data_IF_490358360670
#
_entry.id   IF_490358360670
#
_cell.length_a   1.000
_cell.length_b   1.000
_cell.length_c   1.000
_cell.angle_alpha   90.00
_cell.angle_beta   90.00
_cell.angle_gamma   90.00
#
_symmetry.space_group_name_H-M   'P 1'
#
loop_
_entity.id
_entity.type
_entity.pdbx_description
1 polymer ?
#
# COMPACT_ATOMS: atom_id res chain seq x y z
N UNK A 1 16.61 23.09 31.90
CA UNK A 1 17.52 22.42 30.94
C UNK A 1 16.38 22.48 29.19
N UNK A 2 16.45 22.56 28.32
CA UNK A 2 15.93 22.46 27.09
C UNK A 2 16.26 20.76 27.02
N UNK A 3 15.41 20.00 27.36
CA UNK A 3 15.65 18.78 26.25
C UNK A 3 16.73 18.85 25.33
N UNK A 4 17.00 17.34 25.42
CA UNK A 4 17.14 17.28 23.53
C UNK A 4 16.34 17.08 22.48
N UNK A 5 16.50 17.46 21.35
CA UNK A 5 15.77 17.47 20.39
C UNK A 5 14.99 16.20 20.13
N UNK A 6 16.14 14.66 20.18
CA UNK A 6 15.74 13.59 20.50
C UNK A 6 14.36 13.16 21.85
N UNK A 7 14.98 13.92 22.22
CA UNK A 7 13.83 13.55 23.76
C UNK A 7 12.39 14.32 23.59
N UNK A 8 12.21 15.80 22.57
CA UNK A 8 11.27 16.18 22.47
C UNK A 8 10.38 15.05 21.12
N UNK A 9 10.92 14.56 20.28
CA UNK A 9 10.82 14.12 19.19
C UNK A 9 10.14 12.46 19.86
N UNK A 10 10.83 11.60 21.09
CA UNK A 10 10.44 10.56 21.87
C UNK A 10 9.09 11.06 22.70
N UNK A 11 9.15 12.40 23.14
CA UNK A 11 7.58 12.66 23.89
C UNK A 11 6.46 12.80 23.05
N UNK A 12 6.59 13.04 21.32
CA UNK A 12 5.79 13.44 20.56
C UNK A 12 5.55 12.19 19.41
N UNK A 13 6.04 11.35 19.47
CA UNK A 13 6.24 10.70 18.47
C UNK A 13 6.41 8.91 18.64
N UNK A 14 5.53 8.10 18.67
CA UNK A 14 5.59 6.76 18.91
C UNK A 14 5.91 6.15 17.38
N UNK A 15 6.81 5.26 17.43
CA UNK A 15 7.04 4.43 16.07
C UNK A 15 6.94 2.92 16.54
N UNK A 16 7.05 2.35 15.24
CA UNK A 16 7.35 0.46 14.80
C UNK A 16 7.52 0.05 13.41
N UNK A 17 7.61 -1.06 13.64
CA UNK A 17 7.87 -1.81 12.18
C UNK A 17 7.08 -3.08 11.84
N UNK A 18 6.63 -3.17 10.93
CA UNK A 18 5.53 -4.52 10.33
C UNK A 18 6.16 -4.77 9.15
N UNK A 19 6.77 -6.13 8.93
CA UNK A 19 7.13 -6.27 7.92
C UNK A 19 6.30 -7.23 6.87
N UNK A 20 6.72 -7.89 5.71
CA UNK A 20 6.02 -8.36 4.60
C UNK A 20 4.69 -9.30 5.38
N UNK A 21 5.75 -10.23 6.79
CA UNK A 21 4.48 -11.36 6.59
C UNK A 21 3.29 -10.82 8.03
N UNK A 22 3.87 -9.63 8.50
CA UNK A 22 2.97 -9.09 9.37
C UNK A 22 1.84 -8.63 8.81
N UNK A 23 1.95 -7.80 7.64
CA UNK A 23 1.36 -6.69 7.07
C UNK A 23 0.32 -7.64 6.02
N UNK A 24 0.35 -9.21 5.68
CA UNK A 24 -0.08 -10.24 5.01
C UNK A 24 -0.95 -10.64 6.22
N UNK A 25 -0.54 -10.89 7.55
CA UNK A 25 -1.50 -11.21 8.78
C UNK A 25 -2.77 -10.74 9.15
N UNK A 26 -2.15 -9.26 8.92
CA UNK A 26 -2.57 -7.98 9.28
C UNK A 26 -4.22 -7.49 8.18
N UNK A 27 -3.88 -7.29 6.81
CA UNK A 27 -4.87 -7.64 5.86
C UNK A 27 -5.77 -8.83 6.10
N UNK A 28 -5.68 -9.60 6.31
CA UNK A 28 -6.29 -10.82 6.56
C UNK A 28 -7.47 -10.68 7.47
N UNK A 29 -6.87 -10.57 8.83
CA UNK A 29 -7.63 -10.57 9.94
C UNK A 29 -8.45 -9.08 10.18
N UNK A 30 -7.84 -7.93 9.22
CA UNK A 30 -8.68 -6.66 9.18
C UNK A 30 -10.18 -7.12 8.12
N UNK A 31 -9.87 -7.67 7.14
CA UNK A 31 -10.69 -8.47 6.78
C UNK A 31 -11.54 -9.07 6.95
N UNK A 32 -11.24 -9.98 7.76
CA UNK A 32 -12.12 -10.88 8.55
C UNK A 32 -12.77 -10.94 9.29
N UNK A 33 -12.36 -9.42 10.47
CA UNK A 33 -13.00 -9.15 11.69
C UNK A 33 -13.86 -7.94 11.28
N UNK A 34 -13.92 -7.09 10.19
CA UNK A 34 -14.33 -6.08 9.75
C UNK A 34 -14.95 -5.91 8.25
N UNK A 35 -14.76 -6.92 7.42
CA UNK A 35 -14.97 -6.70 5.89
C UNK A 35 -14.05 -5.45 5.56
N UNK A 36 -13.88 -5.07 5.91
CA UNK A 36 -12.52 -3.75 5.28
C UNK A 36 -11.26 -4.32 4.51
N UNK A 37 -11.11 -4.09 3.57
CA UNK A 37 -10.12 -4.63 2.47
C UNK A 37 -9.23 -3.38 2.55
N UNK A 38 -8.13 -3.71 3.32
CA UNK A 38 -6.88 -2.41 3.36
C UNK A 38 -5.80 -2.66 2.53
N UNK A 39 -5.03 -1.79 2.21
CA UNK A 39 -3.86 -2.05 0.82
C UNK A 39 -2.82 -1.97 2.55
N UNK A 40 -1.50 -2.68 2.15
CA UNK A 40 -0.28 -2.64 2.39
C UNK A 40 0.14 -1.54 3.60
N UNK A 41 -0.06 -0.19 2.98
CA UNK A 41 0.46 0.77 3.84
C UNK A 41 -0.65 0.76 5.01
N UNK A 42 -1.69 1.08 4.72
CA UNK A 42 -2.80 1.25 6.04
C UNK A 42 -2.53 -0.49 6.66
N UNK A 43 -2.17 -1.65 6.19
CA UNK A 43 -1.96 -2.59 7.23
C UNK A 43 -0.87 -2.54 7.84
N UNK A 44 0.12 -1.99 7.55
CA UNK A 44 1.57 -1.29 8.19
C UNK A 44 1.27 -0.30 9.26
N UNK A 45 0.36 0.59 8.96
CA UNK A 45 -0.08 1.24 10.37
C UNK A 45 -1.48 0.75 11.24
N UNK A 46 -1.99 -0.10 10.55
CA UNK A 46 -2.84 -0.82 11.61
C UNK A 46 -1.93 -1.48 12.50
N UNK A 47 -1.06 -2.26 12.29
CA UNK A 47 -0.46 -3.55 12.84
C UNK A 47 0.25 -2.76 13.53
N UNK A 48 0.92 -1.45 13.63
CA UNK A 48 2.26 -0.77 14.24
C UNK A 48 1.20 -0.01 15.83
N UNK A 49 0.10 0.35 14.96
CA UNK A 49 -0.92 1.04 15.94
C UNK A 49 -1.78 -0.06 16.95
N UNK A 50 -1.87 -1.03 16.41
CA UNK A 50 -2.15 -2.12 17.87
C UNK A 50 -1.39 -2.52 18.97
N UNK A 51 -0.02 -2.56 17.69
CA UNK A 51 0.82 -3.22 18.95
C UNK A 51 1.31 -1.97 19.68
N UNK A 52 1.51 -0.90 19.39
CA UNK A 52 1.43 0.65 20.02
C UNK A 52 0.86 0.72 21.21
N UNK A 53 -1.07 0.31 21.14
CA UNK A 53 -2.07 0.36 22.03
C UNK A 53 -1.88 -0.55 23.40
N UNK A 54 -1.05 -2.06 22.64
CA UNK A 54 -1.51 -3.19 23.52
C UNK A 54 -0.12 -2.41 24.15
N UNK A 55 0.45 -2.23 23.95
CA UNK A 55 1.66 -1.84 24.82
C UNK A 55 2.08 -0.49 25.68
N UNK A 56 1.33 0.44 25.55
CA UNK A 56 1.51 1.43 26.03
C UNK A 56 -0.05 1.64 26.72
N UNK A 57 -1.36 0.62 26.57
CA UNK A 57 -2.70 1.00 27.65
C UNK A 57 -3.48 2.13 26.76
N UNK A 58 -2.69 3.30 25.66
CA UNK A 58 -3.59 4.05 25.29
C UNK A 58 -4.83 3.35 24.47
N UNK A 59 -5.93 4.17 25.01
CA UNK A 59 -7.37 3.78 24.75
C UNK A 59 -7.74 5.23 23.82
N UNK A 60 -6.94 6.17 23.60
CA UNK A 60 -6.81 7.37 22.45
C UNK A 60 -7.89 6.83 21.32
N UNK A 61 -8.80 7.44 21.17
CA UNK A 61 -9.84 7.95 19.71
C UNK A 61 -9.05 8.31 18.46
N UNK A 62 -8.47 7.34 17.75
CA UNK A 62 -7.54 7.86 16.83
C UNK A 62 -7.64 7.08 15.57
N UNK A 63 -7.09 7.99 14.40
CA UNK A 63 -7.72 7.81 12.60
C UNK A 63 -6.47 7.51 11.96
N UNK A 64 -6.52 6.25 11.71
CA UNK A 64 -5.40 6.16 10.54
C UNK A 64 -5.88 5.95 9.62
N UNK A 65 -4.63 7.12 8.64
CA UNK A 65 -4.51 7.48 7.42
C UNK A 65 -4.30 6.78 6.37
N UNK A 66 -5.54 5.92 5.58
CA UNK A 66 -5.81 5.03 4.29
C UNK A 66 -5.56 6.12 3.49
N UNK A 67 -4.11 5.06 2.86
CA UNK A 67 -2.92 6.21 1.82
C UNK A 67 -3.10 5.73 0.86
N UNK A 68 -3.72 4.43 0.41
CA UNK A 68 -3.86 3.45 -1.22
C UNK A 68 -5.12 3.06 -1.37
N UNK A 69 -5.89 2.55 -2.60
CA UNK A 69 -6.78 2.03 -2.73
C UNK A 69 -5.97 0.43 -2.66
N UNK A 70 -6.54 -0.41 -2.00
CA UNK A 70 -6.23 -1.83 -2.28
C UNK A 70 -5.96 -2.45 -4.13
N UNK A 71 -6.36 -2.09 -4.75
CA UNK A 71 -6.40 -2.65 -5.89
C UNK A 71 -4.77 -2.16 -6.88
N UNK A 72 -3.94 -0.79 -6.17
CA UNK A 72 -3.11 -0.46 -6.99
C UNK A 72 -1.79 -1.34 -5.99
N UNK A 73 -2.34 -2.61 -5.44
CA UNK A 73 -1.50 -3.21 -5.07
C UNK A 73 -1.50 -5.26 -4.60
N UNK A 74 -3.05 -5.28 -6.00
CA UNK A 74 -3.52 -6.68 -6.13
C UNK A 74 -2.85 -7.37 -5.70
N UNK A 75 -1.95 -8.11 -6.33
CA UNK A 75 -1.02 -9.07 -6.07
C UNK A 75 -0.54 -9.67 -4.56
N UNK A 76 -0.16 -8.08 -4.22
CA UNK A 76 0.32 -8.23 -2.62
C UNK A 76 -0.80 -8.60 -1.74
N UNK A 77 -1.71 -7.66 -2.13
CA UNK A 77 -3.13 -7.76 -1.02
C UNK A 77 -3.80 -8.96 -1.73
N UNK A 78 -4.15 -9.63 -2.61
CA UNK A 78 -4.36 -11.18 -2.71
C UNK A 78 -4.17 -12.24 -2.23
N UNK A 79 -2.55 -11.96 -1.96
CA UNK A 79 -1.33 -12.92 -1.67
C UNK A 79 -2.09 -13.03 0.07
N UNK A 80 -2.52 -12.03 0.41
CA UNK A 80 -2.72 -12.26 1.97
C UNK A 80 -3.99 -12.85 2.44
N UNK A 81 -5.14 -12.82 1.30
CA UNK A 81 -6.23 -13.53 1.35
C UNK A 81 -6.54 -14.73 0.60
N UNK A 82 -5.58 -14.98 -0.28
CA UNK A 82 -5.93 -16.23 -1.56
C UNK A 82 -4.25 -16.50 -1.92
N UNK A 83 -3.51 -16.82 -1.29
CA UNK A 83 -2.09 -16.88 -2.04
C UNK A 83 -1.53 -18.14 -3.06
N UNK A 84 -2.90 -18.92 -3.15
CA UNK A 84 -2.86 -19.81 -4.82
C UNK A 84 -3.38 -18.82 -5.53
N UNK A 85 -3.59 -18.13 -5.66
CA UNK A 85 -4.45 -17.43 -6.97
C UNK A 85 -3.35 -16.34 -7.37
N UNK A 86 -2.16 -16.36 -7.01
CA UNK A 86 -1.11 -15.06 -7.25
C UNK A 86 -0.25 -15.64 -8.26
N UNK A 87 0.03 -17.26 -7.94
CA UNK A 87 0.91 -17.81 -9.00
C UNK A 87 0.50 -17.48 -10.44
N UNK A 88 0.97 -17.22 -11.23
CA UNK A 88 1.08 -17.30 -12.77
C UNK A 88 -0.07 -16.27 -13.31
N UNK A 89 -1.10 -15.96 -12.46
CA UNK A 89 -1.97 -14.93 -12.54
C UNK A 89 -1.29 -13.49 -13.18
N UNK A 90 -2.47 -12.97 -14.18
CA UNK A 90 -2.00 -11.73 -14.95
C UNK A 90 -2.64 -10.55 -14.01
N UNK A 91 -2.09 -9.11 -13.93
CA UNK A 91 -2.42 -8.13 -13.29
C UNK A 91 -3.74 -8.22 -12.73
N UNK A 92 -4.28 -7.72 -14.09
CA UNK A 92 -5.64 -7.38 -14.42
C UNK A 92 -6.74 -8.53 -13.79
N UNK A 93 -6.33 -10.22 -13.72
CA UNK A 93 -7.28 -11.22 -13.33
C UNK A 93 -7.12 -10.97 -11.95
N UNK A 94 -6.15 -10.47 -11.18
CA UNK A 94 -5.96 -10.20 -9.75
C UNK A 94 -6.69 -9.23 -9.67
N UNK A 95 -7.08 -8.25 -10.12
CA UNK A 95 -7.97 -6.99 -10.14
C UNK A 95 -8.98 -7.27 -9.97
N UNK A 96 -9.86 -8.22 -10.99
CA UNK A 96 -10.72 -8.85 -10.48
C UNK A 96 -11.33 -9.23 -9.75
N UNK A 97 -10.52 -10.89 -9.26
CA UNK A 97 -10.09 -11.50 -8.12
C UNK A 97 -10.57 -10.61 -6.95
N UNK A 98 -9.59 -9.34 -6.74
CA UNK A 98 -9.96 -8.45 -5.86
C UNK A 98 -11.23 -7.87 -5.48
N UNK A 99 -12.17 -7.50 -6.41
CA UNK A 99 -13.06 -6.87 -6.47
C UNK A 99 -14.09 -7.96 -6.32
N UNK A 100 -14.05 -9.46 -6.60
CA UNK A 100 -14.67 -10.38 -6.22
C UNK A 100 -15.20 -10.62 -4.77
N UNK A 101 -13.54 -10.70 -4.25
CA UNK A 101 -13.85 -11.10 -2.70
C UNK A 101 -14.08 -9.94 -1.85
N UNK A 102 -13.79 -8.58 -2.07
CA UNK A 102 -14.09 -7.78 -1.01
C UNK A 102 -15.28 -6.92 -1.30
N UNK A 103 -16.04 -7.15 -2.69
CA UNK A 103 -17.28 -6.91 -3.11
C UNK A 103 -17.26 -4.99 -3.70
N UNK A 104 -16.25 -4.62 -3.74
CA UNK A 104 -15.83 -3.24 -4.18
C UNK A 104 -15.39 -3.29 -5.59
N UNK A 105 -15.71 -2.09 -6.26
CA UNK A 105 -15.85 -1.90 -7.51
C UNK A 105 -14.17 -1.69 -7.97
N UNK A 106 -13.75 -2.06 -9.07
CA UNK A 106 -12.40 -1.59 -9.57
C UNK A 106 -11.78 -0.79 -9.79
N UNK A 107 -11.19 0.51 -9.49
CA UNK A 107 -11.41 1.85 -10.18
C UNK A 107 -11.45 1.96 -11.56
N UNK A 108 -12.16 2.86 -12.34
CA UNK A 108 -12.11 2.63 -13.97
C UNK A 108 -10.46 2.79 -14.46
N UNK A 109 -9.68 3.28 -13.30
CA UNK A 109 -7.93 4.25 -14.27
C UNK A 109 -7.38 3.04 -14.17
N UNK A 110 -7.42 1.83 -13.65
CA UNK A 110 -6.96 0.80 -13.37
C UNK A 110 -7.26 -0.38 -14.32
N UNK A 111 -8.57 -0.50 -14.12
CA UNK A 111 -9.50 -1.29 -15.36
C UNK A 111 -9.31 -1.17 -16.58
N UNK A 112 -9.30 -0.18 -17.06
CA UNK A 112 -9.19 0.46 -18.19
C UNK A 112 -7.74 0.23 -18.73
N UNK A 113 -6.97 0.28 -17.79
CA UNK A 113 -5.02 0.23 -18.63
C UNK A 113 -5.10 -0.85 -19.35
N UNK A 114 -5.60 -2.08 -19.20
CA UNK A 114 -5.55 -3.55 -20.04
C UNK A 114 -5.94 -2.95 -21.37
N UNK A 115 -6.70 -2.17 -22.00
CA UNK A 115 -6.49 -1.84 -23.18
C UNK A 115 -6.53 -0.31 -23.73
N UNK A 116 -5.46 0.48 -22.92
CA UNK A 116 -4.61 1.31 -23.27
C UNK A 116 -3.09 0.74 -24.09
N UNK A 117 -3.55 1.98 -25.06
CA UNK A 117 -1.89 1.25 -25.46
C UNK A 117 -0.85 1.81 -24.97
N UNK A 118 0.18 1.50 -24.92
CA UNK A 118 1.22 1.98 -24.51
C UNK A 118 1.93 3.27 -24.77
N UNK A 119 1.54 4.57 -24.06
CA UNK A 119 2.25 6.24 -24.66
C UNK A 119 3.60 6.30 -24.80
N UNK A 120 4.38 5.24 -23.99
CA UNK A 120 6.14 6.49 -24.15
C UNK A 120 6.68 4.34 -23.69
N UNK A 121 7.63 4.33 -24.94
CA UNK A 121 8.48 2.94 -24.79
C UNK A 121 9.91 3.09 -24.53
N UNK A 122 10.22 4.20 -24.57
CA UNK A 122 11.48 4.85 -24.30
C UNK A 122 12.09 4.73 -23.44
N UNK A 123 13.33 4.27 -23.28
CA UNK A 123 14.20 4.01 -22.03
C UNK A 123 15.36 4.88 -21.95
N UNK A 124 16.29 5.17 -20.55
CA UNK A 124 17.27 6.06 -20.94
C UNK A 124 18.06 6.27 -19.68
N UNK A 125 19.44 6.00 -19.84
CA UNK A 125 20.43 6.48 -18.68
C UNK A 125 20.36 7.35 -17.82
N UNK A 126 20.31 7.33 -16.73
CA UNK A 126 20.63 8.61 -15.21
C UNK A 126 21.45 9.54 -16.53
N UNK A 127 22.28 9.15 -16.83
CA UNK A 127 23.27 10.39 -17.69
C UNK A 127 22.67 10.91 -19.01
N UNK A 128 21.60 10.42 -19.26
CA UNK A 128 21.38 10.83 -20.60
C UNK A 128 19.81 10.94 -20.61
N UNK A 129 19.40 11.23 -19.29
CA UNK A 129 17.76 12.14 -19.14
C UNK A 129 17.57 13.24 -19.27
N UNK A 130 18.62 14.23 -18.85
CA UNK A 130 18.51 15.13 -19.41
C UNK A 130 18.58 15.74 -21.27
N UNK A 131 19.06 15.05 -21.80
CA UNK A 131 19.07 15.15 -23.08
C UNK A 131 17.30 14.48 -23.69
N UNK A 132 17.56 13.65 -22.99
CA UNK A 132 16.10 13.18 -23.39
C UNK A 132 14.59 13.33 -23.13
N UNK A 133 14.70 14.27 -22.28
CA UNK A 133 13.92 15.48 -21.50
C UNK A 133 13.57 16.25 -22.58
N UNK A 134 14.92 17.21 -22.70
CA UNK A 134 15.13 18.09 -24.21
C UNK A 134 14.25 17.57 -25.34
N UNK A 135 14.63 16.26 -26.09
CA UNK A 135 14.12 16.14 -26.97
C UNK A 135 12.35 15.85 -26.54
N UNK A 136 12.31 15.32 -26.06
CA UNK A 136 10.63 15.31 -25.70
C UNK A 136 9.45 16.38 -25.67
N UNK A 137 10.74 17.49 -25.49
CA UNK A 137 9.67 18.79 -25.31
C UNK A 137 10.21 19.24 -26.86
N UNK A 138 11.06 18.57 -27.96
CA UNK A 138 11.36 19.79 -28.77
C UNK A 138 12.73 20.55 -28.84
N UNK A 139 13.20 20.51 -28.04
CA UNK A 139 14.65 21.18 -27.73
C UNK A 139 15.55 21.07 -28.23
#
# INVERSE_FOLDING_TARGET
MRGSVLDTIRSLFAAGCCDDALTKQTIAAVFEQYGYLCDTHTAVAVRVFEDYRRSSGDDTVSLIASTASPFKFSASVLSALKPETVEGADEFAMLDELAAISGMDCPPALSELKDKPERFSGSCTKQTMRGVVLDMLGM
#
